data_IF_155005195425
#
_entry.id   IF_155005195425
#
_cell.length_a   1.000
_cell.length_b   1.000
_cell.length_c   1.000
_cell.angle_alpha   90.00
_cell.angle_beta   90.00
_cell.angle_gamma   90.00
#
_symmetry.space_group_name_H-M   'P 1'
#
loop_
_entity.id
_entity.type
_entity.pdbx_description
1 polymer ?
#
# COMPACT_ATOMS: atom_id res chain seq x y z
N UNK A 1 3.94 -14.95 3.53
CA UNK A 1 3.16 -14.07 4.69
C UNK A 1 1.54 -14.90 3.69
N UNK A 2 0.60 -15.34 4.99
CA UNK A 2 -0.59 -15.39 4.21
C UNK A 2 -1.16 -14.39 4.90
N UNK A 3 -2.51 -13.72 3.59
CA UNK A 3 -3.08 -12.64 3.41
C UNK A 3 -4.59 -12.85 3.63
N UNK A 4 -5.23 -12.25 4.82
CA UNK A 4 -6.78 -12.47 5.07
C UNK A 4 -7.18 -10.91 4.95
N UNK A 5 -8.20 -11.36 3.94
CA UNK A 5 -9.36 -10.65 3.56
C UNK A 5 -10.28 -9.80 4.92
N UNK A 6 -10.33 -8.53 5.25
CA UNK A 6 -10.89 -8.30 6.07
C UNK A 6 -12.29 -7.31 5.53
N UNK A 7 -12.50 -7.25 4.55
CA UNK A 7 -13.71 -6.78 3.84
C UNK A 7 -13.32 -5.68 3.92
N UNK A 8 -14.10 -4.05 3.51
CA UNK A 8 -13.64 -2.49 3.54
C UNK A 8 -13.85 -2.22 4.52
N UNK A 9 -13.50 -0.52 4.39
CA UNK A 9 -13.26 0.34 5.53
C UNK A 9 -13.20 1.53 4.67
N UNK A 10 -13.53 2.45 5.16
CA UNK A 10 -14.11 3.79 4.53
C UNK A 10 -13.05 4.84 5.77
N UNK A 11 -12.20 5.49 4.62
CA UNK A 11 -11.28 6.19 5.64
C UNK A 11 -11.29 7.66 4.77
N UNK A 12 -11.78 8.87 5.61
CA UNK A 12 -12.34 10.32 5.62
C UNK A 12 -13.92 9.76 4.11
N UNK A 13 -13.36 10.15 3.05
CA UNK A 13 -14.23 10.02 1.68
C UNK A 13 -13.78 8.67 0.95
N UNK A 14 -12.64 7.81 1.09
CA UNK A 14 -11.97 6.96 0.65
C UNK A 14 -12.36 5.14 0.92
N UNK A 15 -12.79 4.68 0.24
CA UNK A 15 -13.17 2.99 0.42
C UNK A 15 -11.86 2.34 0.22
N UNK A 16 -11.54 1.62 1.06
CA UNK A 16 -10.34 0.63 1.03
C UNK A 16 -10.74 -0.91 1.40
N UNK A 17 -9.90 -1.54 0.45
CA UNK A 17 -10.03 -3.00 0.90
C UNK A 17 -8.97 -3.47 1.46
N UNK A 18 -9.34 -4.03 2.93
CA UNK A 18 -8.21 -3.90 4.16
C UNK A 18 -7.92 -5.64 4.09
N UNK A 19 -7.15 -5.72 4.37
CA UNK A 19 -6.02 -6.82 4.36
C UNK A 19 -5.40 -7.13 5.68
N UNK A 20 -5.37 -8.38 6.45
CA UNK A 20 -4.63 -8.65 7.47
C UNK A 20 -3.47 -9.68 7.19
N UNK A 21 -2.18 -10.04 7.95
CA UNK A 21 -1.32 -10.99 7.46
C UNK A 21 -0.73 -11.82 8.84
N UNK A 22 -0.35 -12.99 8.60
CA UNK A 22 -0.04 -14.06 9.90
C UNK A 22 1.38 -13.39 10.16
N UNK A 23 1.78 -12.54 9.83
CA UNK A 23 2.91 -12.00 10.16
C UNK A 23 3.01 -10.29 10.76
N UNK A 24 1.15 -10.04 11.05
CA UNK A 24 0.98 -8.75 11.63
C UNK A 24 0.94 -7.11 11.04
N UNK A 25 1.31 -7.47 9.30
CA UNK A 25 0.82 -6.29 8.71
C UNK A 25 -0.53 -5.90 8.26
N UNK A 26 -0.55 -4.75 8.40
CA UNK A 26 -2.13 -4.12 7.64
C UNK A 26 -1.98 -3.67 6.34
N UNK A 27 -3.25 -4.41 5.63
CA UNK A 27 -2.50 -3.99 4.27
C UNK A 27 -4.34 -3.04 3.65
N UNK A 28 -4.27 -2.39 3.50
CA UNK A 28 -5.06 -1.09 2.40
C UNK A 28 -4.91 -0.71 1.21
N UNK A 29 -5.81 -1.30 0.60
CA UNK A 29 -6.04 -0.82 -1.33
C UNK A 29 -6.88 -0.02 -1.46
N UNK A 30 -6.75 0.73 -1.96
CA UNK A 30 -7.67 2.31 -2.57
C UNK A 30 -7.65 2.36 -4.12
N UNK A 31 -8.65 2.88 -4.84
CA UNK A 31 -8.14 4.30 -5.53
C UNK A 31 -8.19 5.46 -5.62
N UNK A 32 -6.83 6.15 -5.74
CA UNK A 32 -6.79 7.45 -5.20
C UNK A 32 -6.39 7.99 -6.34
N UNK A 33 -6.99 9.26 -6.96
CA UNK A 33 -7.40 10.39 -8.14
C UNK A 33 -7.07 9.23 -9.72
N UNK A 34 -7.18 7.94 -9.43
CA UNK A 34 -7.81 7.21 -10.79
C UNK A 34 -6.63 6.06 -10.50
N UNK A 35 -5.61 6.31 -9.48
CA UNK A 35 -4.39 5.04 -9.57
C UNK A 35 -4.51 4.30 -8.52
N UNK A 36 -4.38 3.15 -8.31
CA UNK A 36 -4.61 2.01 -7.64
C UNK A 36 -2.83 2.84 -6.48
N UNK A 37 -3.66 2.24 -5.17
CA UNK A 37 -2.71 3.08 -3.84
C UNK A 37 -2.70 1.43 -3.37
N UNK A 38 -1.56 1.43 -2.30
CA UNK A 38 -1.68 0.14 -1.65
C UNK A 38 -0.73 0.41 -0.18
N UNK A 39 -1.42 0.57 0.71
CA UNK A 39 -0.60 1.19 2.20
C UNK A 39 -0.18 -0.26 2.47
N UNK A 40 0.87 -0.29 3.47
CA UNK A 40 1.20 -1.58 4.19
C UNK A 40 2.42 -1.11 5.50
N UNK A 41 1.57 -1.61 6.87
CA UNK A 41 2.17 -1.32 7.98
C UNK A 41 2.35 -2.33 8.89
N UNK A 42 3.00 -1.99 9.43
CA UNK A 42 3.63 -2.93 10.77
C UNK A 42 3.52 -2.21 12.03
N UNK A 43 2.76 -2.81 13.51
CA UNK A 43 2.67 -1.94 14.38
C UNK A 43 4.01 -1.86 15.64
N UNK A 44 4.58 -2.72 14.86
CA UNK A 44 6.08 -2.41 15.73
C UNK A 44 7.62 -2.26 15.02
N UNK A 45 7.64 -2.35 13.82
CA UNK A 45 8.99 -2.67 12.96
C UNK A 45 8.10 -1.65 11.36
N UNK A 46 8.79 -1.76 10.50
CA UNK A 46 8.87 -2.02 9.11
C UNK A 46 9.04 -2.62 8.42
N UNK A 47 7.54 -3.33 7.87
CA UNK A 47 7.18 -4.13 6.73
C UNK A 47 8.73 -4.36 5.79
N UNK A 48 8.75 -6.03 5.97
CA UNK A 48 9.87 -6.70 5.33
C UNK A 48 9.70 -6.32 3.77
N UNK A 49 10.79 -6.00 2.91
CA UNK A 49 10.46 -6.10 1.51
C UNK A 49 10.28 -7.30 0.92
N UNK A 50 10.18 -8.46 1.63
CA UNK A 50 9.64 -9.81 1.09
C UNK A 50 8.34 -9.79 1.16
N UNK A 51 7.30 -8.84 2.70
CA UNK A 51 6.04 -8.70 2.94
C UNK A 51 5.49 -7.52 1.90
N UNK A 52 5.77 -6.25 1.34
CA UNK A 52 5.62 -5.95 0.25
C UNK A 52 5.69 -6.23 -0.89
N UNK A 53 6.39 -7.05 -1.20
CA UNK A 53 6.62 -7.31 -2.71
C UNK A 53 5.51 -8.49 -2.97
N UNK A 54 5.55 -9.29 -1.80
CA UNK A 54 4.29 -10.39 -2.26
C UNK A 54 2.88 -9.88 -1.72
N UNK A 55 2.48 -8.98 -1.13
CA UNK A 55 1.34 -8.02 -0.85
C UNK A 55 1.26 -7.43 -2.60
N UNK A 56 1.96 -6.50 -3.09
CA UNK A 56 1.94 -6.08 -4.28
C UNK A 56 1.84 -6.93 -5.13
N UNK A 57 2.39 -7.89 -5.33
CA UNK A 57 2.18 -9.21 -6.50
C UNK A 57 0.52 -10.30 -6.37
N UNK A 58 0.57 -9.76 -5.03
CA UNK A 58 -0.86 -10.96 -4.93
C UNK A 58 -2.27 -10.02 -4.69
N UNK A 59 -1.96 -8.90 -4.37
CA UNK A 59 -3.10 -8.31 -4.41
C UNK A 59 -3.35 -7.05 -5.45
N UNK A 60 -2.14 -6.86 -6.22
CA UNK A 60 -2.60 -5.36 -7.25
C UNK A 60 -2.57 -6.22 -8.85
N UNK A 61 -2.79 -5.41 -9.48
CA UNK A 61 -2.54 -6.52 -11.54
C UNK A 61 -0.90 -6.51 -11.42
N UNK A 62 -0.91 -7.70 -11.91
CA UNK A 62 0.73 -7.75 -12.48
C UNK A 62 0.97 -7.10 -13.64
N UNK A 63 0.03 -6.57 -14.51
CA UNK A 63 0.03 -5.93 -15.71
C UNK A 63 0.70 -4.36 -15.34
N UNK A 64 0.48 -3.76 -14.15
CA UNK A 64 0.90 -2.24 -13.91
C UNK A 64 1.99 -2.52 -13.25
N UNK A 65 2.81 -1.02 -13.42
CA UNK A 65 3.93 -0.61 -12.68
C UNK A 65 3.45 -0.11 -11.52
N UNK A 66 4.22 -0.38 -10.54
CA UNK A 66 3.98 0.23 -9.00
C UNK A 66 5.41 0.91 -8.02
N UNK A 67 5.60 2.11 -8.10
CA UNK A 67 6.54 2.72 -7.07
C UNK A 67 6.58 3.25 -6.00
N UNK A 68 7.26 3.13 -5.06
CA UNK A 68 7.25 3.62 -3.74
C UNK A 68 8.04 4.92 -4.09
N UNK A 69 7.27 6.26 -3.68
CA UNK A 69 7.67 7.31 -3.80
C UNK A 69 8.08 8.41 -2.43
N UNK A 70 8.99 8.74 -2.55
CA UNK A 70 9.61 9.94 -1.10
C UNK A 70 8.97 11.18 -1.51
N UNK A 71 8.02 11.52 -1.20
CA UNK A 71 7.26 13.07 -1.31
C UNK A 71 8.60 13.93 -1.45
N UNK A 72 7.77 15.28 -1.16
CA UNK A 72 8.68 16.60 -1.48
C UNK A 72 8.35 16.49 0.33
N UNK A 73 9.86 17.07 0.91
CA UNK A 73 9.73 18.16 1.73
C UNK A 73 8.62 18.22 1.98
N UNK A 74 8.01 17.79 3.46
CA UNK A 74 6.40 18.98 4.39
C UNK A 74 5.77 17.96 3.60
N UNK A 75 5.86 17.14 2.57
CA UNK A 75 4.41 16.26 2.05
C UNK A 75 4.54 14.77 2.37
N UNK A 76 5.49 14.86 3.61
CA UNK A 76 5.08 13.12 3.72
C UNK A 76 4.37 13.15 4.95
N UNK A 77 3.11 12.66 4.42
CA UNK A 77 1.93 12.19 5.29
C UNK A 77 2.09 10.48 5.99
N UNK A 78 2.54 10.32 7.09
CA UNK A 78 2.34 9.21 7.60
C UNK A 78 1.42 9.36 8.96
N UNK A 79 0.61 8.77 8.73
CA UNK A 79 -0.69 8.93 9.66
C UNK A 79 -0.38 7.49 10.31
N UNK A 80 0.57 6.65 9.86
CA UNK A 80 0.54 5.45 10.81
C UNK A 80 2.12 4.62 11.13
N UNK A 81 2.60 4.84 12.28
CA UNK A 81 3.99 4.06 12.30
C UNK A 81 3.91 2.73 10.89
N UNK A 82 5.19 3.12 11.17
CA UNK A 82 5.57 2.01 9.80
C UNK A 82 5.49 1.57 8.60
N UNK A 83 4.49 3.09 7.67
CA UNK A 83 3.41 2.51 6.55
C UNK A 83 4.87 3.18 5.36
N UNK A 84 4.54 2.31 4.81
CA UNK A 84 5.20 2.25 3.05
C UNK A 84 3.85 2.47 2.20
N UNK A 85 4.05 2.73 1.26
CA UNK A 85 2.48 3.31 0.15
C UNK A 85 3.18 2.56 -0.85
N UNK A 86 2.66 2.07 -2.18
CA UNK A 86 3.21 1.69 -3.40
C UNK A 86 1.94 2.60 -4.14
N UNK A 87 2.31 3.37 -5.23
CA UNK A 87 1.15 3.87 -6.91
C UNK A 87 1.44 3.60 -7.31
N UNK A 88 0.61 3.12 -8.35
CA UNK A 88 0.02 3.00 -9.65
C UNK A 88 0.81 3.88 -10.51
N UNK A 89 2.04 3.83 -11.25
CA UNK A 89 2.85 4.55 -12.39
C UNK A 89 2.55 4.41 -13.40
N UNK A 90 2.70 4.90 -14.43
CA UNK A 90 2.74 5.12 -15.87
C UNK A 90 3.92 5.25 -16.44
N UNK A 91 4.16 4.82 -17.99
CA UNK A 91 5.41 5.29 -18.50
C UNK A 91 5.06 6.51 -18.74
N UNK A 92 6.60 7.28 -18.62
CA UNK A 92 6.33 8.93 -18.23
C UNK A 92 6.39 9.44 -16.39
N UNK A 93 5.83 8.64 -15.98
CA UNK A 93 5.99 9.16 -14.60
C UNK A 93 7.26 9.24 -13.83
N UNK A 94 8.20 7.67 -14.04
CA UNK A 94 9.18 7.82 -13.80
C UNK A 94 10.82 8.12 -14.66
N UNK A 95 10.54 8.85 -15.86
CA UNK A 95 11.21 9.21 -17.04
C UNK A 95 11.93 10.26 -16.50
#
# INVERSE_FOLDING_TARGET
>A
MKIYPRGKVKIADITCDRYETDTGCLILISRDDGRLHLSISHKERYPTWDEIKQARYDLLPRTKDFAMILPKDGEYVNLHPNCFHLWEVKMGDIA
#
